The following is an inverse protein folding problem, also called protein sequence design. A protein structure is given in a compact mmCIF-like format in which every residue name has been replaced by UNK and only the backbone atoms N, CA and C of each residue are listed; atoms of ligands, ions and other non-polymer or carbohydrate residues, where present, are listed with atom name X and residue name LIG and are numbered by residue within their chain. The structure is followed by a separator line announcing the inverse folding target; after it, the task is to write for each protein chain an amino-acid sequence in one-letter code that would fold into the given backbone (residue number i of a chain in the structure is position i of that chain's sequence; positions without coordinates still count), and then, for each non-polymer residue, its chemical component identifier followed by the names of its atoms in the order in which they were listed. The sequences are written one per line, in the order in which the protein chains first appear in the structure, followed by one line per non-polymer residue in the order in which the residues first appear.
data_IF_589489254047
#
_entry.id   IF_589489254047
#
_cell.length_a   1.000
_cell.length_b   1.000
_cell.length_c   1.000
_cell.angle_alpha   90.00
_cell.angle_beta   90.00
_cell.angle_gamma   90.00
#
_symmetry.space_group_name_H-M   'P 1'
#
loop_
_entity.id
_entity.type
_entity.pdbx_description
1 polymer ?
#
# COMPACT_ATOMS: atom_id res chain seq x y z
N UNK A 1 -57.98 -3.45 32.29
CA UNK A 1 -57.02 -2.23 32.10
C UNK A 1 -55.72 -3.05 31.58
N UNK A 2 -55.34 -2.67 30.07
CA UNK A 2 -54.53 -3.13 29.69
C UNK A 2 -53.31 -1.50 29.20
N UNK A 3 -52.19 -2.96 29.79
CA UNK A 3 -50.51 -2.11 29.98
C UNK A 3 -50.49 -2.73 28.54
N UNK A 4 -50.39 -1.02 27.68
CA UNK A 4 -49.66 -1.42 26.09
C UNK A 4 -48.59 -0.49 25.86
N UNK A 5 -47.29 -1.60 26.91
CA UNK A 5 -45.94 -1.00 27.08
C UNK A 5 -45.58 -1.59 25.30
N UNK A 6 -45.27 -0.28 24.59
CA UNK A 6 -44.88 -0.30 23.07
C UNK A 6 -43.90 -1.17 23.08
N UNK A 7 -43.39 -2.28 22.24
CA UNK A 7 -42.07 -3.15 22.40
C UNK A 7 -40.64 -2.31 22.23
N UNK A 8 -41.11 -1.01 21.33
CA UNK A 8 -40.51 -0.11 20.85
C UNK A 8 -39.43 0.24 21.36
N UNK A 9 -39.85 0.37 22.98
CA UNK A 9 -39.31 0.82 24.32
C UNK A 9 -38.22 0.17 24.91
N UNK A 10 -38.59 -1.25 24.59
CA UNK A 10 -37.74 -2.32 25.68
C UNK A 10 -36.36 -2.64 24.58
N UNK A 11 -36.21 -2.34 23.12
CA UNK A 11 -35.07 -2.68 22.48
C UNK A 11 -34.20 -1.76 23.07
N UNK A 12 -34.48 -0.39 23.53
CA UNK A 12 -33.98 0.96 23.47
C UNK A 12 -33.53 1.07 24.50
N UNK A 13 -33.58 0.15 25.85
CA UNK A 13 -32.80 0.27 27.08
C UNK A 13 -31.69 -0.51 26.97
N UNK A 14 -31.48 -1.50 26.08
CA UNK A 14 -30.42 -2.56 25.94
C UNK A 14 -28.63 -1.99 25.62
N UNK A 15 -29.05 -0.74 25.13
CA UNK A 15 -27.28 -0.01 24.29
C UNK A 15 -27.61 1.22 24.87
N UNK A 16 -26.46 1.60 25.64
CA UNK A 16 -26.49 3.23 26.17
C UNK A 16 -26.04 3.67 25.35
N UNK A 17 -26.12 4.87 24.76
CA UNK A 17 -25.05 5.55 23.81
C UNK A 17 -23.28 5.55 23.64
N UNK A 18 -23.21 5.52 24.88
CA UNK A 18 -22.06 5.08 25.59
C UNK A 18 -20.82 4.06 25.16
N UNK A 19 -22.22 2.90 25.30
CA UNK A 19 -21.57 1.41 25.34
C UNK A 19 -21.82 1.21 23.00
N UNK A 20 -22.41 1.59 22.26
CA UNK A 20 -22.53 2.00 21.26
C UNK A 20 -21.24 2.75 20.59
N UNK A 21 -20.93 4.17 20.82
CA UNK A 21 -19.72 4.59 21.02
C UNK A 21 -18.41 3.60 21.12
N UNK A 22 -18.46 3.11 22.25
CA UNK A 22 -17.31 2.24 22.42
C UNK A 22 -16.69 0.99 21.60
N UNK A 23 -18.15 0.07 21.31
CA UNK A 23 -18.63 -0.19 20.35
C UNK A 23 -17.81 -0.21 18.68
N UNK A 24 -17.77 1.24 18.49
CA UNK A 24 -17.88 1.85 17.31
C UNK A 24 -15.76 2.17 17.12
N UNK A 25 -15.71 2.62 18.10
CA UNK A 25 -14.23 2.60 18.46
C UNK A 25 -13.21 1.43 18.68
N UNK A 26 -13.86 0.50 19.44
CA UNK A 26 -13.26 -0.55 19.23
C UNK A 26 -13.57 -1.39 17.90
N UNK A 27 -14.34 -1.10 17.34
CA UNK A 27 -14.81 -1.76 15.20
C UNK A 27 -13.45 -0.98 14.56
N UNK A 28 -13.20 0.07 14.97
CA UNK A 28 -12.41 0.69 14.20
C UNK A 28 -10.69 0.70 14.33
N UNK A 29 -10.37 0.14 15.44
CA UNK A 29 -8.48 -0.25 15.81
C UNK A 29 -8.67 -2.02 15.47
N UNK A 30 -9.42 -2.40 15.29
CA UNK A 30 -9.32 -3.97 14.66
C UNK A 30 -9.08 -3.86 12.80
N UNK A 31 -9.14 -2.55 12.29
CA UNK A 31 -9.02 -2.55 10.65
C UNK A 31 -7.60 -2.11 10.72
N UNK A 32 -7.35 -1.65 11.11
CA UNK A 32 -5.88 -1.13 11.42
C UNK A 32 -4.55 -2.63 11.32
N UNK A 33 -4.91 -3.69 11.59
CA UNK A 33 -4.18 -4.50 11.46
C UNK A 33 -3.52 -5.52 10.59
N UNK A 34 -4.70 -4.99 9.11
CA UNK A 34 -4.90 -5.95 8.38
C UNK A 34 -3.87 -4.99 6.94
N UNK A 35 -3.28 -3.92 7.12
CA UNK A 35 -2.08 -2.78 6.12
C UNK A 35 -1.23 -3.99 5.78
N UNK A 36 -1.53 -4.54 4.80
CA UNK A 36 -0.20 -5.13 3.66
C UNK A 36 0.86 -4.08 3.36
N UNK A 37 1.63 -4.68 3.72
CA UNK A 37 3.17 -3.65 3.69
C UNK A 37 3.81 -3.93 1.98
N UNK A 38 4.26 -3.29 1.07
CA UNK A 38 4.57 -3.74 0.01
C UNK A 38 5.98 -2.63 0.45
N UNK A 39 6.70 -2.72 0.52
CA UNK A 39 8.35 -2.53 0.69
C UNK A 39 9.35 -2.28 -0.53
N UNK A 40 10.15 -1.39 -0.78
CA UNK A 40 10.65 -1.26 -1.71
C UNK A 40 12.13 -1.20 -0.85
N UNK A 41 13.39 -2.19 -1.14
CA UNK A 41 14.37 -2.17 -0.45
C UNK A 41 15.86 -1.83 -1.01
N UNK A 42 17.09 -1.60 -0.16
CA UNK A 42 18.46 -2.21 -0.91
C UNK A 42 18.68 -1.26 -2.34
N UNK A 43 17.94 -0.14 -2.75
CA UNK A 43 17.57 0.73 -3.68
C UNK A 43 19.30 1.20 -3.88
N UNK A 44 19.83 0.90 -4.82
CA UNK A 44 21.42 1.24 -5.25
C UNK A 44 21.35 1.75 -6.89
N UNK A 45 22.10 2.99 -7.40
CA UNK A 45 22.35 3.28 -8.83
C UNK A 45 24.00 3.70 -8.37
N UNK A 46 24.25 2.56 -9.87
CA UNK A 46 25.66 2.33 -10.42
C UNK A 46 25.59 3.45 -11.96
N UNK A 47 26.53 3.92 -12.46
CA UNK A 47 26.91 4.69 -13.47
C UNK A 47 27.84 3.69 -13.65
N UNK A 48 27.97 3.56 -15.64
CA UNK A 48 28.70 2.94 -16.39
C UNK A 48 28.87 3.14 -17.35
N UNK A 49 29.60 4.04 -17.76
CA UNK A 49 29.73 4.85 -18.93
C UNK A 49 28.24 5.89 -19.41
N UNK A 50 27.63 5.61 -20.19
CA UNK A 50 26.04 6.82 -20.66
C UNK A 50 25.15 5.61 -20.23
N UNK A 51 25.40 4.53 -19.12
CA UNK A 51 24.12 3.84 -18.44
C UNK A 51 24.23 4.18 -17.33
N UNK A 52 22.89 4.35 -16.59
CA UNK A 52 22.44 4.28 -15.06
C UNK A 52 21.84 2.89 -14.92
N UNK A 53 22.45 2.10 -14.00
CA UNK A 53 21.73 0.78 -13.37
C UNK A 53 21.37 0.94 -12.04
N UNK A 54 20.03 1.15 -12.34
CA UNK A 54 19.17 0.92 -10.40
C UNK A 54 18.93 -0.67 -10.21
N UNK A 55 19.22 -1.23 -9.35
CA UNK A 55 18.88 -2.34 -8.46
C UNK A 55 18.24 -1.94 -7.54
N UNK A 56 16.84 -2.79 -6.74
CA UNK A 56 16.39 -2.76 -6.10
C UNK A 56 15.69 -4.12 -5.25
N UNK A 57 14.82 -4.09 -4.41
CA UNK A 57 14.37 -5.29 -3.60
C UNK A 57 12.97 -5.10 -3.58
N UNK A 58 12.28 -5.60 -3.86
CA UNK A 58 10.84 -5.49 -4.07
C UNK A 58 9.62 -7.01 -2.91
N UNK A 59 9.87 -6.21 -1.90
CA UNK A 59 9.14 -6.82 -0.85
C UNK A 59 8.02 -6.82 -0.37
N UNK A 60 7.08 -7.79 -0.55
CA UNK A 60 5.50 -7.99 0.13
C UNK A 60 5.41 -9.23 0.80
N UNK A 61 4.73 -9.28 1.28
CA UNK A 61 3.98 -10.31 2.38
C UNK A 61 2.97 -11.22 1.75
N UNK A 62 2.48 -10.74 0.08
CA UNK A 62 1.45 -11.67 -0.47
C UNK A 62 2.22 -11.54 -2.27
N UNK A 63 1.60 -12.46 -2.79
CA UNK A 63 2.12 -12.47 -4.22
C UNK A 63 1.55 -11.64 -4.89
N UNK A 64 1.82 -10.40 -4.31
CA UNK A 64 1.41 -9.02 -5.10
C UNK A 64 2.09 -8.96 -6.32
N UNK A 65 1.43 -8.26 -7.23
CA UNK A 65 2.59 -7.49 -8.22
C UNK A 65 2.56 -6.14 -8.57
N UNK A 66 4.37 -5.65 -8.40
CA UNK A 66 4.17 -4.27 -8.82
C UNK A 66 4.23 -3.49 -9.80
N UNK A 67 4.18 -2.05 -9.35
CA UNK A 67 3.68 -1.04 -10.97
C UNK A 67 5.08 -0.33 -10.39
N UNK A 68 6.35 -0.20 -11.43
CA UNK A 68 7.58 0.18 -11.14
C UNK A 68 7.80 1.18 -12.20
N UNK A 69 7.77 2.17 -11.64
CA UNK A 69 8.01 3.71 -12.56
C UNK A 69 9.38 4.39 -12.00
N UNK A 70 10.53 4.63 -13.04
CA UNK A 70 11.68 5.29 -12.53
C UNK A 70 11.39 6.75 -12.78
N UNK A 71 11.87 7.88 -12.04
CA UNK A 71 11.93 9.37 -11.92
C UNK A 71 13.35 9.52 -12.54
N UNK A 72 13.26 10.96 -12.89
CA UNK A 72 14.67 11.80 -12.20
C UNK A 72 14.61 13.23 -11.94
N UNK A 73 15.29 13.58 -11.26
CA UNK A 73 15.00 15.29 -10.67
C UNK A 73 15.65 16.11 -12.39
N UNK A 74 15.72 15.61 -13.01
CA UNK A 74 16.24 16.30 -14.52
C UNK A 74 14.93 16.72 -14.88
N UNK A 75 13.55 16.46 -14.75
CA UNK A 75 12.52 16.74 -14.72
C UNK A 75 11.73 17.29 -13.95
N UNK A 76 11.95 17.30 -12.24
CA UNK A 76 11.04 17.70 -11.18
C UNK A 76 10.30 16.30 -11.16
N UNK A 77 10.89 14.89 -11.42
CA UNK A 77 10.34 13.88 -11.30
C UNK A 77 8.76 13.95 -11.75
N UNK A 78 8.18 14.37 -13.08
CA UNK A 78 7.18 14.73 -13.63
C UNK A 78 6.59 13.76 -14.67
N UNK A 79 7.52 13.45 -15.12
CA UNK A 79 7.54 12.19 -15.68
C UNK A 79 8.72 10.38 -15.43
N UNK A 80 7.69 9.84 -15.93
CA UNK A 80 8.44 8.71 -16.00
C UNK A 80 9.73 8.90 -17.41
N UNK A 81 10.74 8.09 -16.86
CA UNK A 81 11.64 8.04 -17.85
C UNK A 81 11.59 6.86 -18.75
N UNK A 82 11.35 7.53 -19.67
CA UNK A 82 10.78 7.09 -21.34
C UNK A 82 11.60 5.89 -21.48
N UNK A 83 13.86 5.96 -21.35
CA UNK A 83 14.36 5.01 -21.88
C UNK A 83 14.72 3.92 -21.08
N UNK A 84 14.37 3.43 -20.76
CA UNK A 84 14.46 2.39 -18.92
C UNK A 84 14.22 0.93 -19.82
N UNK A 85 14.91 -0.02 -19.52
CA UNK A 85 14.83 -1.48 -19.49
C UNK A 85 15.17 -2.45 -18.52
N UNK A 86 14.52 -3.52 -18.20
CA UNK A 86 14.77 -4.61 -17.30
C UNK A 86 13.38 -4.27 -16.89
N UNK A 87 13.71 -5.21 -15.13
CA UNK A 87 12.23 -5.01 -14.51
C UNK A 87 11.53 -3.64 -14.26
N UNK A 88 10.89 -3.16 -15.26
CA UNK A 88 9.97 -1.82 -14.87
C UNK A 88 8.84 -1.72 -15.43
N UNK A 89 7.77 -0.85 -15.27
CA UNK A 89 6.54 -1.07 -15.61
C UNK A 89 5.26 -1.94 -14.55
N UNK A 90 4.43 -2.32 -15.12
CA UNK A 90 3.02 -3.05 -14.32
C UNK A 90 3.79 -4.22 -14.28
N UNK A 91 3.27 -5.07 -13.32
CA UNK A 91 3.01 -6.45 -13.34
C UNK A 91 4.36 -7.02 -12.92
N UNK A 92 4.97 -6.31 -12.46
CA UNK A 92 6.73 -6.65 -12.06
C UNK A 92 6.19 -7.52 -10.34
N UNK A 93 7.17 -9.21 -10.77
CA UNK A 93 6.77 -9.98 -9.37
C UNK A 93 7.87 -9.48 -7.71
N UNK A 94 7.53 -9.60 -6.62
CA UNK A 94 8.06 -9.85 -5.81
C UNK A 94 9.71 -10.36 -5.78
N UNK A 95 10.60 -9.83 -5.07
CA UNK A 95 11.65 -10.92 -5.16
C UNK A 95 13.25 -9.75 -4.71
N UNK A 96 14.04 -10.60 -4.17
CA UNK A 96 14.81 -9.95 -3.87
C UNK A 96 16.50 -10.23 -4.70
N UNK A 97 17.14 -9.17 -5.43
CA UNK A 97 18.55 -9.22 -6.39
C UNK A 97 17.88 -9.64 -7.91
N UNK A 98 16.86 -9.44 -8.12
CA UNK A 98 15.72 -9.86 -9.17
C UNK A 98 15.89 -8.63 -10.29
N UNK A 99 15.50 -7.13 -9.70
CA UNK A 99 14.97 -5.82 -10.38
C UNK A 99 16.07 -5.39 -10.86
N UNK A 100 16.84 -5.04 -12.07
CA UNK A 100 17.58 -4.46 -12.69
C UNK A 100 17.26 -3.55 -13.28
N UNK A 101 17.16 -1.83 -13.72
CA UNK A 101 16.59 -1.06 -14.63
C UNK A 101 17.70 -0.49 -14.73
N UNK A 102 18.11 -0.26 -16.39
CA UNK A 102 19.29 0.25 -16.90
C UNK A 102 18.17 1.39 -17.91
N UNK A 103 19.05 3.05 -17.69
CA UNK A 103 18.34 3.82 -18.14
C UNK A 103 19.71 4.62 -18.92
N UNK A 104 19.23 4.90 -20.14
CA UNK A 104 20.30 6.07 -20.29
C UNK A 104 20.28 7.06 -20.46
N UNK A 105 21.38 7.93 -19.81
CA UNK A 105 21.69 9.03 -19.35
C UNK A 105 20.94 10.53 -20.12
#
# INVERSE_FOLDING_TARGET
MYFKYSLKYILQTFFPSSVSLLLLIFSLLIVSYNSQSQTVENVTATVKGDIIIVSYDLVSTSDELFNINLYSSKDNFEKPLALVTGDVGPNIANGKEKNRVVSKK
#
